data_IF_540002353978
#
_entry.id   IF_540002353978
#
_cell.length_a   1.000
_cell.length_b   1.000
_cell.length_c   1.000
_cell.angle_alpha   90.00
_cell.angle_beta   90.00
_cell.angle_gamma   90.00
#
_symmetry.space_group_name_H-M   'P 1'
#
loop_
_entity.id
_entity.type
_entity.pdbx_description
1 polymer ?
#
# COMPACT_ATOMS: atom_id res chain seq x y z
N UNK A 1 104.26 -31.34 -38.32
CA UNK A 1 104.26 -32.55 -39.11
C UNK A 1 102.54 -32.67 -39.66
N UNK A 2 102.20 -32.27 -40.92
CA UNK A 2 101.75 -32.43 -42.12
C UNK A 2 101.01 -33.97 -41.16
N UNK A 3 99.61 -34.01 -41.69
CA UNK A 3 98.80 -34.29 -43.00
C UNK A 3 97.48 -34.76 -42.49
N UNK A 4 96.55 -33.87 -43.44
CA UNK A 4 95.32 -34.39 -44.22
C UNK A 4 94.22 -35.39 -43.79
N UNK A 5 93.34 -34.95 -43.39
CA UNK A 5 91.82 -35.60 -44.48
C UNK A 5 90.46 -34.90 -43.92
N UNK A 6 89.81 -34.70 -44.76
CA UNK A 6 88.39 -34.07 -45.03
C UNK A 6 87.48 -35.14 -45.70
N UNK A 7 86.36 -35.21 -45.14
CA UNK A 7 85.50 -34.64 -44.50
C UNK A 7 84.19 -35.55 -44.43
N UNK A 8 82.53 -34.72 -44.02
CA UNK A 8 81.55 -35.62 -43.72
C UNK A 8 80.79 -36.64 -43.20
N UNK A 9 80.34 -36.43 -42.19
CA UNK A 9 78.98 -37.64 -41.71
C UNK A 9 79.27 -37.97 -40.57
N UNK A 10 79.30 -37.20 -39.60
CA UNK A 10 78.35 -38.10 -38.29
C UNK A 10 77.25 -36.96 -37.70
N UNK A 11 75.89 -36.53 -37.90
CA UNK A 11 74.74 -37.18 -38.36
C UNK A 11 74.64 -37.46 -36.70
N UNK A 12 73.68 -37.21 -35.95
CA UNK A 12 72.72 -36.87 -35.01
C UNK A 12 73.58 -36.44 -33.33
N UNK A 13 72.78 -36.04 -32.64
CA UNK A 13 72.61 -35.32 -31.50
C UNK A 13 73.24 -33.96 -31.42
N UNK A 14 72.91 -32.87 -31.18
CA UNK A 14 71.90 -32.24 -29.66
C UNK A 14 71.01 -31.29 -30.81
N UNK A 15 69.89 -32.29 -30.41
CA UNK A 15 68.53 -31.53 -30.32
C UNK A 15 68.12 -31.68 -28.39
N UNK A 16 68.14 -30.11 -27.97
CA UNK A 16 67.89 -29.78 -26.98
C UNK A 16 68.71 -28.91 -26.56
N UNK A 17 67.82 -27.37 -26.40
CA UNK A 17 66.50 -27.22 -25.78
C UNK A 17 66.20 -26.47 -26.50
N UNK A 18 64.80 -26.41 -27.16
CA UNK A 18 63.70 -25.04 -27.57
C UNK A 18 63.21 -24.83 -26.30
N UNK A 19 64.24 -23.85 -25.41
CA UNK A 19 62.62 -23.39 -24.26
C UNK A 19 62.48 -22.18 -25.90
N UNK A 20 61.96 -22.51 -25.88
CA UNK A 20 60.86 -21.32 -26.77
C UNK A 20 59.47 -21.43 -25.41
N UNK A 21 59.74 -19.96 -24.52
CA UNK A 21 58.71 -20.03 -23.65
C UNK A 21 57.27 -20.18 -23.96
N UNK A 22 56.52 -21.66 -23.81
CA UNK A 22 55.01 -21.53 -24.12
C UNK A 22 54.24 -20.35 -23.76
N UNK A 23 53.92 -19.45 -24.28
CA UNK A 23 53.49 -18.16 -24.36
C UNK A 23 51.97 -18.80 -24.35
N UNK A 24 51.53 -19.05 -23.19
CA UNK A 24 49.74 -19.87 -22.80
C UNK A 24 49.00 -19.18 -23.76
N UNK A 25 48.08 -20.14 -24.79
CA UNK A 25 47.88 -19.36 -25.67
C UNK A 25 46.39 -19.65 -25.18
N UNK A 26 45.57 -18.18 -24.61
CA UNK A 26 45.03 -18.60 -23.61
C UNK A 26 43.77 -17.77 -24.73
N UNK A 27 42.88 -18.93 -25.26
CA UNK A 27 41.70 -17.95 -26.03
C UNK A 27 40.28 -17.48 -25.08
N UNK A 28 40.13 -16.49 -24.74
CA UNK A 28 38.96 -16.09 -24.11
C UNK A 28 37.79 -15.23 -24.98
N UNK A 29 36.80 -15.51 -24.95
CA UNK A 29 35.46 -15.00 -25.21
C UNK A 29 34.55 -14.42 -24.28
N UNK A 30 33.96 -13.23 -24.49
CA UNK A 30 33.18 -12.82 -23.11
C UNK A 30 32.03 -12.01 -24.48
N UNK A 31 30.55 -11.74 -23.69
CA UNK A 31 29.54 -11.28 -24.18
C UNK A 31 28.93 -10.02 -23.31
N UNK A 32 28.34 -9.16 -23.29
CA UNK A 32 27.63 -8.37 -22.31
C UNK A 32 26.27 -8.17 -22.30
N UNK A 33 25.49 -8.81 -21.40
CA UNK A 33 24.00 -8.61 -21.48
C UNK A 33 23.64 -6.74 -20.71
N UNK A 34 23.66 -6.31 -21.11
CA UNK A 34 23.16 -4.53 -20.66
C UNK A 34 22.15 -4.41 -20.10
N UNK A 35 22.01 -3.50 -19.65
CA UNK A 35 20.51 -2.47 -19.29
C UNK A 35 19.45 -3.70 -18.71
N UNK A 36 20.05 -4.41 -17.82
CA UNK A 36 18.94 -5.32 -16.73
C UNK A 36 18.47 -4.23 -15.95
N UNK A 37 17.11 -4.28 -15.76
CA UNK A 37 16.63 -3.01 -15.06
C UNK A 37 15.55 -3.83 -14.06
N UNK A 38 15.60 -3.24 -12.64
CA UNK A 38 14.57 -3.61 -11.83
C UNK A 38 13.95 -2.73 -10.98
N UNK A 39 12.65 -2.53 -10.62
CA UNK A 39 11.94 -1.55 -10.14
C UNK A 39 11.32 -2.38 -9.05
N UNK A 40 11.11 -2.08 -8.05
CA UNK A 40 10.20 -2.15 -6.71
C UNK A 40 8.61 -1.52 -7.24
N UNK A 41 7.46 -2.34 -6.55
CA UNK A 41 6.09 -1.78 -6.52
C UNK A 41 5.91 -0.34 -5.29
N UNK A 42 5.14 0.03 -5.59
CA UNK A 42 4.51 0.61 -4.38
C UNK A 42 3.28 0.84 -4.16
N UNK A 43 3.06 0.75 -2.71
CA UNK A 43 1.74 0.92 -1.79
C UNK A 43 1.13 2.28 -1.71
N UNK A 44 0.44 2.96 -1.90
CA UNK A 44 0.37 4.54 -1.87
C UNK A 44 -1.57 4.60 -1.77
N UNK A 45 -1.78 4.26 -0.54
CA UNK A 45 -3.31 4.91 -0.16
C UNK A 45 -3.55 6.47 0.00
N UNK A 46 -4.73 7.57 -0.38
CA UNK A 46 -5.25 8.33 -0.32
C UNK A 46 -6.39 8.81 -0.85
N UNK A 47 -7.01 9.55 0.14
CA UNK A 47 -8.69 10.31 0.26
C UNK A 47 -8.60 11.52 -0.67
N UNK A 48 -9.80 11.00 -0.95
CA UNK A 48 -10.51 12.99 -1.27
C UNK A 48 -11.85 12.99 -1.11
N UNK A 49 -12.23 13.60 -0.09
CA UNK A 49 -11.34 14.75 0.82
C UNK A 49 -10.14 14.21 1.36
N UNK A 50 -9.58 15.15 1.32
CA UNK A 50 -7.39 15.04 1.88
C UNK A 50 -7.68 15.67 3.59
N UNK A 51 -9.15 16.26 3.77
CA UNK A 51 -8.83 17.05 5.06
C UNK A 51 -10.36 16.66 5.22
N UNK A 52 -10.99 17.03 6.38
CA UNK A 52 -12.35 17.03 7.15
C UNK A 52 -13.59 16.54 5.78
N UNK A 53 -13.85 15.44 6.65
CA UNK A 53 -15.60 15.12 5.16
C UNK A 53 -16.65 15.86 5.98
N UNK A 54 -16.58 15.85 6.87
CA UNK A 54 -17.37 16.32 8.00
C UNK A 54 -17.05 17.81 8.74
N UNK A 55 -17.92 19.03 8.13
CA UNK A 55 -17.77 20.28 8.58
C UNK A 55 -19.22 20.68 9.38
N UNK A 56 -19.98 20.55 10.59
CA UNK A 56 -21.14 20.12 11.00
C UNK A 56 -21.29 21.09 12.26
N UNK A 57 -21.94 22.29 12.45
CA UNK A 57 -21.62 23.28 13.57
C UNK A 57 -22.82 23.18 14.04
N UNK A 58 -24.21 22.87 13.54
CA UNK A 58 -25.44 23.08 14.95
C UNK A 58 -26.04 21.86 14.02
N UNK A 59 -25.80 20.65 14.53
CA UNK A 59 -26.87 19.53 14.54
C UNK A 59 -28.02 19.91 15.54
N UNK A 60 -29.06 19.69 15.03
CA UNK A 60 -30.41 19.06 15.70
C UNK A 60 -30.85 17.87 16.01
N UNK A 61 -31.29 17.29 16.73
CA UNK A 61 -31.77 16.00 16.92
C UNK A 61 -32.85 15.98 15.74
N UNK A 62 -32.58 14.57 14.98
CA UNK A 62 -33.12 14.47 13.89
C UNK A 62 -32.52 14.94 12.56
N UNK A 63 -31.23 15.51 12.85
CA UNK A 63 -30.28 15.92 11.59
C UNK A 63 -29.75 14.42 11.39
N UNK A 64 -29.20 14.65 9.56
CA UNK A 64 -28.72 13.36 9.12
C UNK A 64 -27.90 14.40 7.57
N UNK A 65 -26.39 14.08 8.07
CA UNK A 65 -25.30 14.45 6.67
C UNK A 65 -24.89 13.26 6.00
N UNK A 66 -24.97 13.30 5.00
CA UNK A 66 -24.25 12.17 4.22
C UNK A 66 -23.26 13.04 2.92
N UNK A 67 -21.97 11.96 3.00
CA UNK A 67 -21.05 12.92 2.27
C UNK A 67 -19.81 11.69 1.44
N UNK A 68 -19.75 11.93 0.63
CA UNK A 68 -18.60 10.85 -0.28
C UNK A 68 -17.32 10.77 -0.48
N UNK A 69 -16.79 10.12 0.06
CA UNK A 69 -15.30 10.07 0.08
C UNK A 69 -14.74 8.79 -1.08
N UNK A 70 -13.85 9.56 -1.40
CA UNK A 70 -13.08 8.71 -2.89
C UNK A 70 -11.65 8.04 -2.37
N UNK A 71 -11.60 6.97 -1.65
CA UNK A 71 -10.19 6.04 -1.75
C UNK A 71 -9.78 5.77 -3.08
N UNK A 72 -8.24 5.98 -2.95
CA UNK A 72 -7.39 5.77 -4.10
C UNK A 72 -6.16 4.88 -3.70
N UNK A 73 -5.81 4.23 -4.34
CA UNK A 73 -4.60 3.46 -5.25
C UNK A 73 -3.51 4.14 -5.96
N UNK A 74 -2.51 5.02 -5.23
CA UNK A 74 -2.58 6.14 -6.19
C UNK A 74 -0.78 4.94 -6.67
N UNK A 75 -0.43 3.94 -6.18
CA UNK A 75 0.73 2.60 -6.29
C UNK A 75 0.41 1.81 -7.20
N UNK A 76 1.93 1.25 -7.37
CA UNK A 76 1.47 0.00 -8.70
C UNK A 76 1.96 -1.31 -8.21
N UNK A 77 1.42 -0.91 -7.21
CA UNK A 77 0.82 -2.71 -6.19
C UNK A 77 -0.50 -2.64 -6.33
N UNK A 78 -1.68 -4.09 -5.97
CA UNK A 78 -2.85 -4.09 -5.76
C UNK A 78 -2.99 -3.56 -4.33
N UNK A 79 -3.61 -2.78 -3.34
CA UNK A 79 -3.24 -2.89 -1.86
C UNK A 79 -4.64 -3.84 -1.49
N UNK A 80 -4.71 -3.94 0.08
CA UNK A 80 -6.20 -4.49 0.72
C UNK A 80 -5.67 -2.91 2.22
N UNK A 81 -6.76 -2.71 2.57
CA UNK A 81 -6.73 -1.98 3.50
C UNK A 81 -8.02 -1.96 4.68
N UNK A 82 -8.05 -1.47 5.63
CA UNK A 82 -9.28 -1.27 6.59
C UNK A 82 -8.69 -0.27 7.04
N UNK A 83 -9.99 0.47 7.75
CA UNK A 83 -10.45 2.10 8.51
C UNK A 83 -10.01 1.34 9.96
N UNK A 84 -9.54 2.33 10.73
CA UNK A 84 -9.79 2.32 12.26
C UNK A 84 -10.42 4.26 11.96
N UNK A 85 -10.73 4.38 13.42
CA UNK A 85 -11.51 5.71 13.53
C UNK A 85 -11.10 5.76 15.58
N UNK A 86 -10.98 7.37 15.48
CA UNK A 86 -11.30 8.03 16.89
C UNK A 86 -12.06 9.12 16.90
N UNK A 87 -12.63 9.62 18.27
CA UNK A 87 -13.28 10.38 18.55
C UNK A 87 -13.78 10.59 19.62
N UNK A 88 -13.15 12.41 19.48
CA UNK A 88 -12.84 13.05 20.76
C UNK A 88 -14.38 13.19 21.58
N UNK A 89 -13.44 13.41 22.85
CA UNK A 89 -14.75 13.95 24.15
C UNK A 89 -14.42 14.69 24.96
N UNK A 90 -13.95 15.82 24.32
CA UNK A 90 -13.02 17.21 25.11
C UNK A 90 -13.71 18.12 25.78
N UNK A 91 -15.18 18.23 25.56
CA UNK A 91 -16.15 18.46 26.58
C UNK A 91 -17.30 17.91 27.63
N UNK A 92 -16.81 16.42 27.73
CA UNK A 92 -17.59 15.43 28.71
C UNK A 92 -19.00 15.04 27.99
N UNK A 93 -19.45 15.47 27.33
CA UNK A 93 -20.80 15.46 27.24
C UNK A 93 -21.22 14.34 25.98
N UNK A 94 -20.34 13.56 25.62
CA UNK A 94 -19.89 12.52 24.99
C UNK A 94 -21.12 12.42 23.68
N UNK A 95 -20.88 13.50 22.68
CA UNK A 95 -21.79 13.47 21.48
C UNK A 95 -21.04 12.57 20.64
N UNK A 96 -20.10 12.06 20.55
CA UNK A 96 -19.52 11.16 19.72
C UNK A 96 -20.35 9.47 19.52
N UNK A 97 -20.69 9.21 21.07
CA UNK A 97 -21.72 7.95 21.04
C UNK A 97 -23.06 8.46 21.10
N UNK A 98 -23.53 9.27 20.73
CA UNK A 98 -24.84 9.97 20.43
C UNK A 98 -25.03 9.73 18.57
N UNK A 99 -23.89 10.47 18.05
CA UNK A 99 -24.28 10.60 16.46
C UNK A 99 -24.09 8.81 15.79
N UNK A 100 -25.01 8.09 15.41
CA UNK A 100 -25.46 7.21 14.80
C UNK A 100 -24.12 7.65 13.19
N UNK A 101 -22.93 6.78 13.04
CA UNK A 101 -22.40 6.66 11.57
C UNK A 101 -22.77 5.22 10.85
N UNK A 102 -23.17 5.35 9.44
CA UNK A 102 -23.44 4.29 8.49
C UNK A 102 -22.31 4.52 7.38
N UNK A 103 -21.17 3.87 7.14
CA UNK A 103 -20.84 3.97 5.82
C UNK A 103 -21.29 2.35 5.06
N UNK A 104 -21.05 3.24 3.60
CA UNK A 104 -21.85 2.14 2.84
C UNK A 104 -21.07 2.21 1.05
N UNK A 105 -20.95 1.04 0.89
CA UNK A 105 -19.79 1.43 -0.79
C UNK A 105 -21.21 2.19 -1.68
N UNK A 106 -20.15 2.90 -2.76
CA UNK A 106 -20.85 3.82 -4.06
C UNK A 106 -22.18 2.53 -4.40
N UNK A 107 -23.40 2.76 -4.51
CA UNK A 107 -24.58 1.90 -5.00
C UNK A 107 -24.89 3.10 -6.04
N UNK A 108 -26.05 3.99 -6.22
CA UNK A 108 -26.22 4.60 -7.81
C UNK A 108 -25.65 5.52 -7.81
N UNK A 109 -25.31 6.44 -6.51
CA UNK A 109 -24.62 7.73 -5.73
C UNK A 109 -24.93 7.72 -3.78
N UNK A 110 -23.80 8.47 -3.37
CA UNK A 110 -23.69 8.44 -1.85
C UNK A 110 -25.57 9.47 -1.72
N UNK A 111 -25.95 10.22 -2.08
CA UNK A 111 -27.19 10.69 -2.00
C UNK A 111 -28.43 9.72 -2.09
N UNK A 112 -28.64 8.76 -2.59
CA UNK A 112 -29.83 7.65 -2.69
C UNK A 112 -28.89 6.60 -1.53
N UNK A 113 -28.02 6.40 -1.21
CA UNK A 113 -27.50 5.58 -0.22
C UNK A 113 -27.72 3.97 0.13
N UNK A 114 -27.83 3.98 -1.32
CA UNK A 114 -28.55 2.07 -1.65
C UNK A 114 -27.23 1.41 -1.67
N UNK A 115 -26.10 1.75 -1.71
CA UNK A 115 -24.87 0.69 -1.47
C UNK A 115 -24.93 -0.63 -0.64
N UNK A 116 -24.02 -1.72 -0.67
CA UNK A 116 -23.47 -2.25 0.28
C UNK A 116 -23.30 -2.08 1.47
N UNK A 117 -23.67 -2.16 2.93
CA UNK A 117 -23.31 -1.82 4.55
C UNK A 117 -22.10 -2.39 4.78
N UNK A 118 -21.19 -1.31 5.04
CA UNK A 118 -19.84 -1.43 5.40
C UNK A 118 -19.77 -1.76 7.29
N UNK A 119 -20.28 -0.46 7.50
CA UNK A 119 -20.60 -0.07 9.12
C UNK A 119 -21.60 0.51 9.42
N UNK A 120 -22.06 -0.17 10.63
CA UNK A 120 -23.33 0.39 11.38
C UNK A 120 -22.83 0.71 12.80
N UNK A 121 -23.02 1.92 13.44
CA UNK A 121 -22.68 2.12 14.84
C UNK A 121 -22.41 3.10 15.08
N UNK A 122 -21.65 3.83 15.67
CA UNK A 122 -21.06 5.21 16.54
C UNK A 122 -19.93 5.66 16.05
N UNK A 123 -19.61 6.79 15.97
CA UNK A 123 -18.58 7.22 15.50
C UNK A 123 -17.00 6.52 15.90
N UNK A 124 -16.86 5.60 16.69
CA UNK A 124 -15.78 4.91 16.95
C UNK A 124 -15.39 3.64 18.31
N UNK A 125 -16.96 3.26 18.36
CA UNK A 125 -17.54 1.81 18.54
C UNK A 125 -16.93 0.63 18.40
N UNK A 126 -16.36 0.15 17.14
CA UNK A 126 -15.21 -0.49 16.80
C UNK A 126 -14.40 -0.96 18.25
N UNK A 127 -14.14 -2.19 18.56
CA UNK A 127 -13.31 -2.59 19.41
C UNK A 127 -11.93 -2.10 18.33
N UNK A 128 -10.72 -1.45 19.21
CA UNK A 128 -9.85 -0.61 19.12
C UNK A 128 -10.34 0.28 18.40
N UNK A 129 -11.26 1.10 18.24
CA UNK A 129 -11.79 2.12 16.69
C UNK A 129 -11.87 1.01 15.45
N UNK A 130 -11.83 0.03 15.13
CA UNK A 130 -12.27 -0.76 13.99
C UNK A 130 -13.85 -0.47 13.48
N UNK A 131 -13.32 0.47 12.26
CA UNK A 131 -14.91 0.42 11.52
C UNK A 131 -14.66 -0.73 10.16
N UNK A 132 -14.32 -1.24 9.73
CA UNK A 132 -14.25 -2.42 8.79
C UNK A 132 -12.63 -2.70 8.92
N UNK A 133 -12.62 -3.69 8.01
CA UNK A 133 -11.33 -5.07 8.36
C UNK A 133 -10.19 -5.06 9.34
N UNK A 134 -9.28 -5.23 9.01
CA UNK A 134 -8.36 -5.61 10.47
C UNK A 134 -6.89 -4.96 10.09
N UNK A 135 -6.41 -4.34 11.08
CA UNK A 135 -5.29 -3.71 10.23
C UNK A 135 -3.75 -4.42 10.79
N UNK A 136 -4.38 -5.72 11.58
CA UNK A 136 -3.35 -7.32 11.62
C UNK A 136 -2.64 -7.15 10.05
N UNK A 137 -1.67 -7.80 10.23
CA UNK A 137 -1.05 -7.66 8.60
C UNK A 137 -1.42 -9.03 8.23
N UNK A 138 -1.44 -9.12 7.22
CA UNK A 138 -1.78 -10.02 5.80
C UNK A 138 -3.16 -10.01 5.93
N UNK A 139 -3.84 -11.19 5.02
CA UNK A 139 -5.50 -11.51 4.75
C UNK A 139 -6.28 -11.56 6.00
N UNK A 140 -6.91 -10.58 6.02
CA UNK A 140 -7.84 -10.54 7.06
C UNK A 140 -9.55 -10.26 6.60
N UNK A 141 -10.58 -10.98 7.46
CA UNK A 141 -11.60 -10.59 7.03
C UNK A 141 -12.16 -9.22 7.05
N UNK A 142 -12.80 -8.90 6.11
CA UNK A 142 -13.72 -7.75 5.98
C UNK A 142 -12.30 -6.42 5.24
N UNK A 143 -11.19 -7.07 5.14
CA UNK A 143 -10.41 -5.76 4.08
C UNK A 143 -10.74 -5.60 2.91
N UNK A 144 -10.79 -4.27 2.25
CA UNK A 144 -11.04 -3.82 0.85
C UNK A 144 -10.14 -4.20 0.22
N UNK A 145 -10.17 -4.56 -1.19
CA UNK A 145 -9.07 -4.94 -1.89
C UNK A 145 -8.85 -3.59 -3.04
N UNK A 146 -8.12 -2.76 -3.18
CA UNK A 146 -8.02 -1.86 -4.11
C UNK A 146 -6.70 -2.33 -5.90
N UNK A 147 -6.97 -2.84 -6.78
CA UNK A 147 -6.02 -2.14 -7.76
C UNK A 147 -5.13 -1.28 -8.09
N UNK A 148 -4.13 -1.75 -8.10
CA UNK A 148 -3.10 -0.38 -8.93
C UNK A 148 -3.77 0.60 -9.67
N UNK A 149 -3.50 1.94 -9.21
CA UNK A 149 -4.40 3.05 -10.32
C UNK A 149 -5.65 2.97 -10.26
N UNK A 150 -6.75 2.44 -9.30
CA UNK A 150 -7.49 2.43 -9.52
C UNK A 150 -8.35 3.17 -8.25
N UNK A 151 -9.30 3.32 -8.08
CA UNK A 151 -10.18 4.44 -7.32
C UNK A 151 -11.33 3.52 -6.35
N UNK A 152 -12.18 3.63 -5.45
CA UNK A 152 -13.54 3.54 -5.19
C UNK A 152 -14.09 4.51 -4.41
N UNK A 153 -15.49 4.59 -4.44
CA UNK A 153 -16.44 5.73 -3.47
C UNK A 153 -16.93 4.97 -2.29
N UNK A 154 -17.21 5.67 -0.96
CA UNK A 154 -17.56 5.29 -0.28
C UNK A 154 -18.50 6.11 0.52
N UNK A 155 -19.55 5.87 0.82
CA UNK A 155 -20.72 6.73 1.40
C UNK A 155 -20.83 6.56 2.80
N UNK A 156 -20.07 7.99 3.48
CA UNK A 156 -20.80 8.18 4.97
C UNK A 156 -22.00 8.87 5.27
N UNK A 157 -22.53 8.27 6.37
CA UNK A 157 -23.60 9.46 6.87
C UNK A 157 -23.67 9.21 8.23
N UNK A 158 -23.79 10.30 8.51
CA UNK A 158 -23.73 10.69 10.33
C UNK A 158 -24.88 11.33 10.45
N UNK A 159 -25.90 10.63 11.61
CA UNK A 159 -27.10 11.34 12.30
C UNK A 159 -27.16 11.72 13.24
N UNK A 160 -27.68 12.91 13.66
CA UNK A 160 -28.36 12.84 15.16
C UNK A 160 -29.55 12.41 15.48
N UNK A 161 -29.65 11.19 16.40
CA UNK A 161 -30.83 10.36 16.55
C UNK A 161 -32.02 11.55 17.09
N UNK A 162 -33.28 11.50 16.73
CA UNK A 162 -34.53 12.05 17.14
C UNK A 162 -34.46 12.08 18.81
N UNK A 163 -33.95 11.07 19.09
CA UNK A 163 -34.00 11.12 20.64
C UNK A 163 -33.28 11.22 21.53
N UNK A 164 -32.14 12.42 20.79
CA UNK A 164 -30.90 12.65 21.60
C UNK A 164 -31.94 14.00 22.69
N UNK A 165 -31.27 13.45 23.64
CA UNK A 165 -31.92 14.51 25.07
C UNK A 165 -30.96 15.86 25.07
N UNK A 166 -31.17 16.43 25.84
CA UNK A 166 -30.38 18.15 26.18
C UNK A 166 -29.29 18.47 26.57
N UNK A 167 -28.24 16.41 27.48
CA UNK A 167 -27.01 16.38 27.48
C UNK A 167 -26.01 16.71 26.43
N UNK A 168 -26.53 16.08 25.56
CA UNK A 168 -25.63 17.12 24.02
C UNK A 168 -25.98 18.20 23.69
N UNK A 169 -26.33 18.78 24.26
CA UNK A 169 -26.70 20.30 23.63
C UNK A 169 -25.31 20.92 23.98
N UNK A 170 -24.58 21.73 22.36
CA UNK A 170 -23.86 22.60 23.08
C UNK A 170 -22.62 21.56 22.91
N UNK A 171 -22.39 20.19 22.82
CA UNK A 171 -21.56 19.35 22.61
C UNK A 171 -20.71 19.59 21.21
N UNK A 172 -19.20 18.94 21.31
CA UNK A 172 -18.38 18.65 20.45
C UNK A 172 -17.39 17.49 20.06
N UNK A 173 -17.76 17.04 19.02
CA UNK A 173 -16.89 16.11 18.96
C UNK A 173 -15.57 16.26 17.48
N UNK A 174 -14.62 15.63 17.16
CA UNK A 174 -13.83 15.68 16.36
C UNK A 174 -13.89 13.62 15.64
N UNK A 175 -13.63 13.33 14.51
CA UNK A 175 -13.62 11.72 14.08
C UNK A 175 -12.29 11.92 13.46
N UNK A 176 -11.57 11.40 13.74
CA UNK A 176 -10.28 10.67 12.91
C UNK A 176 -10.38 9.72 12.11
N UNK A 177 -10.27 9.23 11.02
CA UNK A 177 -10.27 8.08 10.10
C UNK A 177 -8.82 7.93 9.92
N UNK A 178 -8.53 6.50 9.88
CA UNK A 178 -7.25 5.86 9.69
C UNK A 178 -7.45 4.96 8.64
N UNK A 179 -6.81 4.98 7.44
CA UNK A 179 -6.83 4.07 6.60
C UNK A 179 -5.32 3.47 6.39
N UNK A 180 -5.37 2.14 6.61
CA UNK A 180 -3.99 1.83 6.60
C UNK A 180 -3.76 0.49 5.40
N UNK A 181 -3.59 0.23 4.98
CA UNK A 181 -3.08 -0.43 3.72
C UNK A 181 -1.82 -0.80 3.23
N UNK A 182 -1.59 -1.94 3.02
CA UNK A 182 -0.70 -3.33 2.53
C UNK A 182 -0.61 -3.36 1.41
N UNK A 183 0.54 -4.34 0.50
CA UNK A 183 0.36 -4.98 -0.27
C UNK A 183 -0.39 -5.95 -0.42
N UNK A 184 -1.10 -6.32 -1.55
CA UNK A 184 -1.84 -8.19 -1.69
C UNK A 184 -0.91 -9.49 -2.00
N UNK A 185 0.23 -8.76 -2.45
CA UNK A 185 1.21 -10.14 -2.94
C UNK A 185 2.27 -10.09 -1.66
N UNK A 186 2.94 -11.31 -1.12
CA UNK A 186 3.50 -12.02 -0.66
C UNK A 186 4.09 -10.58 0.35
N UNK A 187 2.55 -10.91 1.34
CA UNK A 187 2.30 -10.22 3.14
C UNK A 187 2.38 -11.04 3.72
#
# INVERSE_FOLDING_TARGET
>A
MFRKLLPMVALLLVAAAGFRSAGLALFTDAATLDANSFVTATVDISTNPATALFNVTAMVPGDTVTQSLVVTNAGTAQLRYAVTASATNADGLALKDQLALVIKTLGTNCATFDGGELYTGDLDSGVGGVIFGDTAQGAQAGDRTLNAAASETLCFRVSLPIGTGNGSQGAATTATYTFTAEQTANN
#
